data_IF_452479238476
#
_entry.id   IF_452479238476
#
_cell.length_a   1.000
_cell.length_b   1.000
_cell.length_c   1.000
_cell.angle_alpha   90.00
_cell.angle_beta   90.00
_cell.angle_gamma   90.00
#
_symmetry.space_group_name_H-M   'P 1'
#
loop_
_entity.id
_entity.type
_entity.pdbx_description
1 polymer ?
#
# COMPACT_ATOMS: atom_id res chain seq x y z
N UNK A 1 -3.83 48.40 24.09
CA UNK A 1 -4.98 48.19 23.55
C UNK A 1 -4.36 47.76 22.32
N UNK A 2 -3.83 46.62 22.19
CA UNK A 2 -4.26 45.33 22.20
C UNK A 2 -4.09 44.54 20.64
N UNK A 3 -2.85 44.04 20.34
CA UNK A 3 -2.21 42.99 19.10
C UNK A 3 -3.35 42.06 19.49
N UNK A 4 -3.47 41.58 17.91
CA UNK A 4 -4.75 40.76 18.03
C UNK A 4 -4.27 39.94 17.15
N UNK A 5 -3.48 38.42 18.04
CA UNK A 5 -2.86 37.27 17.48
C UNK A 5 -3.55 36.43 16.58
N UNK A 6 -2.73 36.19 16.00
CA UNK A 6 -3.47 35.14 15.06
C UNK A 6 -2.78 34.11 15.20
N UNK A 7 -4.46 33.15 15.64
CA UNK A 7 -4.27 32.13 15.73
C UNK A 7 -3.42 31.19 14.87
N UNK A 8 -2.52 30.66 15.17
CA UNK A 8 -1.86 29.72 14.65
C UNK A 8 -2.61 28.17 14.35
N UNK A 9 -2.33 27.37 13.41
CA UNK A 9 -3.19 26.17 13.18
C UNK A 9 -2.75 25.20 14.75
N UNK A 10 -3.57 25.10 15.37
CA UNK A 10 -3.91 23.76 16.16
C UNK A 10 -2.79 22.78 16.03
N UNK A 11 -2.12 22.31 16.60
CA UNK A 11 -0.91 21.04 16.79
C UNK A 11 -1.96 19.94 16.82
N UNK A 12 -2.43 19.14 15.92
CA UNK A 12 -2.62 17.80 15.92
C UNK A 12 -2.25 16.81 16.46
N UNK A 13 -2.56 16.56 17.65
CA UNK A 13 -2.44 15.53 18.33
C UNK A 13 -1.24 13.88 17.46
N UNK A 14 -0.47 14.15 18.28
CA UNK A 14 0.85 13.17 17.44
C UNK A 14 0.82 11.81 18.24
N UNK A 15 -0.37 11.07 17.32
CA UNK A 15 -0.40 9.56 17.07
C UNK A 15 -1.61 8.98 16.12
N UNK A 16 -0.47 9.04 14.62
CA UNK A 16 -1.63 8.68 13.71
C UNK A 16 -1.59 7.04 13.58
N UNK A 17 -2.65 7.08 13.91
CA UNK A 17 -2.82 5.38 13.77
C UNK A 17 -3.80 5.43 12.45
N UNK A 18 -3.32 3.97 11.91
CA UNK A 18 -3.97 3.77 10.28
C UNK A 18 -4.44 2.57 10.45
N UNK A 19 -4.97 2.20 9.59
CA UNK A 19 -5.70 0.67 9.43
C UNK A 19 -4.64 -0.50 9.08
N UNK A 20 -4.18 0.26 7.91
CA UNK A 20 -3.01 -0.66 7.18
C UNK A 20 -1.26 0.44 6.33
N UNK A 21 -1.02 -0.25 7.18
CA UNK A 21 0.82 0.40 6.71
C UNK A 21 1.32 -0.73 5.35
N UNK A 22 1.32 0.16 4.06
CA UNK A 22 2.17 -0.89 3.47
C UNK A 22 3.59 -0.38 3.29
N UNK A 23 4.69 -1.25 3.52
CA UNK A 23 5.98 -0.74 3.26
C UNK A 23 6.44 -1.18 1.90
N UNK A 24 6.60 -0.07 1.31
CA UNK A 24 7.26 -0.51 -0.36
C UNK A 24 6.44 0.07 -1.03
N UNK A 25 5.99 1.33 -2.13
CA UNK A 25 5.66 1.66 -3.26
C UNK A 25 5.95 1.10 -4.67
N UNK A 26 6.54 -0.57 -4.70
CA UNK A 26 6.13 -1.33 -5.67
C UNK A 26 4.77 -1.55 -6.27
N UNK A 27 5.15 -2.23 -7.35
CA UNK A 27 3.68 -3.23 -8.14
C UNK A 27 3.29 -3.93 -7.22
N UNK A 28 3.57 -4.30 -6.06
CA UNK A 28 3.23 -5.18 -5.15
C UNK A 28 2.24 -4.40 -3.84
N UNK A 29 3.23 -3.72 -3.61
CA UNK A 29 2.73 -2.66 -2.64
C UNK A 29 1.45 -1.79 -2.98
N UNK A 30 1.64 -0.87 -3.75
CA UNK A 30 0.51 0.10 -4.87
C UNK A 30 -0.64 -1.23 -4.79
N UNK A 31 -0.81 -2.03 -5.85
CA UNK A 31 -1.41 -2.68 -5.90
C UNK A 31 -2.21 -3.17 -4.53
N UNK A 32 -1.64 -3.83 -3.36
CA UNK A 32 -2.03 -3.78 -2.32
C UNK A 32 -2.87 -2.77 -1.72
N UNK A 33 -2.46 -1.58 -1.86
CA UNK A 33 -3.22 -0.25 -1.37
C UNK A 33 -4.11 0.25 -2.09
N UNK A 34 -4.13 0.16 -3.25
CA UNK A 34 -5.68 0.07 -4.27
C UNK A 34 -6.58 -0.71 -3.02
N UNK A 35 -6.19 -2.28 -2.98
CA UNK A 35 -7.65 -2.84 -2.17
C UNK A 35 -7.81 -3.06 -0.95
N UNK A 36 -7.18 -2.58 -0.44
CA UNK A 36 -7.26 -1.98 1.26
C UNK A 36 -8.01 -0.56 1.10
N UNK A 37 -7.66 0.58 0.27
CA UNK A 37 -8.08 1.80 0.58
C UNK A 37 -9.29 1.53 -0.01
N UNK A 38 -9.88 0.71 -1.23
CA UNK A 38 -11.09 0.79 -1.89
C UNK A 38 -12.01 -0.06 -0.66
N UNK A 39 -11.68 -0.45 0.11
CA UNK A 39 -12.62 -1.48 1.24
C UNK A 39 -12.55 -0.38 2.25
N UNK A 40 -12.61 0.78 2.10
CA UNK A 40 -12.42 2.30 2.98
C UNK A 40 -11.33 1.84 4.62
N UNK A 41 -10.13 0.95 4.15
CA UNK A 41 -9.42 1.05 5.30
C UNK A 41 -8.69 2.18 5.10
N UNK A 42 -8.25 3.23 5.65
CA UNK A 42 -7.29 3.87 6.65
C UNK A 42 -5.91 2.89 6.18
N UNK A 43 -5.23 3.29 4.67
CA UNK A 43 -4.06 2.78 4.28
C UNK A 43 -3.13 4.10 3.92
N UNK A 44 -2.02 3.77 4.20
CA UNK A 44 -0.46 4.64 4.09
C UNK A 44 0.07 3.62 3.37
N UNK A 45 0.81 4.25 1.99
CA UNK A 45 2.05 3.36 2.09
C UNK A 45 3.15 3.84 2.21
N UNK A 46 4.08 3.68 2.23
CA UNK A 46 5.41 4.54 3.14
C UNK A 46 6.44 3.72 1.86
N UNK A 47 7.26 4.80 1.03
CA UNK A 47 8.03 4.66 0.02
C UNK A 47 8.90 5.33 -0.44
N UNK A 48 10.83 4.61 -0.29
CA UNK A 48 11.67 5.87 -0.61
C UNK A 48 11.46 6.46 -2.44
N UNK A 49 11.01 5.74 -3.17
CA UNK A 49 10.82 5.59 -4.79
C UNK A 49 11.73 4.92 -5.15
N UNK A 50 12.49 4.17 -4.88
CA UNK A 50 13.26 3.18 -5.22
C UNK A 50 12.98 2.32 -6.11
N UNK A 51 11.67 2.05 -6.66
CA UNK A 51 11.07 0.52 -7.20
C UNK A 51 12.44 0.05 -8.40
N UNK A 52 12.65 -0.69 -8.24
CA UNK A 52 13.61 -1.74 -9.28
C UNK A 52 12.86 -1.05 -10.85
N UNK A 53 11.86 -1.41 -10.56
CA UNK A 53 11.42 -1.64 -11.98
C UNK A 53 11.54 0.22 -13.05
N UNK A 54 11.61 1.44 -11.89
CA UNK A 54 12.36 2.25 -12.63
C UNK A 54 13.34 2.36 -13.70
N UNK A 55 14.04 1.67 -12.92
CA UNK A 55 15.36 1.64 -13.64
C UNK A 55 15.55 0.59 -15.34
N UNK A 56 14.17 0.31 -15.50
CA UNK A 56 14.09 -0.79 -16.81
C UNK A 56 13.82 0.58 -17.84
N UNK A 57 13.88 0.31 -19.26
CA UNK A 57 14.36 0.89 -20.44
C UNK A 57 12.45 0.88 -20.87
N UNK A 58 11.39 -0.69 -21.11
CA UNK A 58 10.72 -0.62 -21.24
C UNK A 58 10.19 -1.97 -20.37
N UNK A 59 9.12 -2.25 -20.58
CA UNK A 59 8.07 -3.26 -19.72
C UNK A 59 7.24 -3.92 -20.79
N UNK A 60 7.14 -4.72 -21.70
CA UNK A 60 6.65 -5.45 -22.57
C UNK A 60 5.19 -6.57 -22.26
N UNK A 61 5.49 -6.98 -21.05
CA UNK A 61 4.70 -8.17 -20.54
C UNK A 61 3.73 -7.61 -19.44
N UNK A 62 3.46 -6.34 -19.31
CA UNK A 62 2.31 -6.55 -18.58
C UNK A 62 1.06 -6.34 -19.22
N UNK A 63 0.25 -7.04 -18.64
CA UNK A 63 -1.63 -7.27 -19.42
C UNK A 63 -1.96 -6.08 -19.53
N UNK A 64 -2.68 -5.87 -20.60
CA UNK A 64 -3.35 -4.65 -20.94
C UNK A 64 -2.09 -3.72 -21.96
N UNK A 65 -1.41 -3.64 -21.78
CA UNK A 65 0.00 -3.12 -22.70
C UNK A 65 0.51 -3.69 -24.09
N UNK A 66 -0.54 -4.01 -24.97
CA UNK A 66 -0.21 -4.70 -26.03
C UNK A 66 1.33 -4.12 -26.80
N UNK A 67 1.83 -2.93 -26.86
CA UNK A 67 2.94 -2.53 -27.19
C UNK A 67 4.27 -2.19 -25.88
N UNK A 68 4.15 -2.69 -24.87
CA UNK A 68 4.41 -2.28 -23.86
C UNK A 68 4.28 -1.25 -22.68
N UNK A 69 4.62 -0.74 -22.43
CA UNK A 69 5.08 0.45 -21.20
C UNK A 69 5.95 1.06 -20.24
N UNK A 70 6.31 2.25 -20.80
CA UNK A 70 7.36 2.96 -19.75
C UNK A 70 7.34 3.00 -18.28
N UNK A 71 8.05 1.96 -18.02
CA UNK A 71 7.86 1.25 -16.38
C UNK A 71 7.03 2.37 -15.27
N UNK A 72 8.46 3.49 -15.27
CA UNK A 72 8.00 5.00 -14.48
C UNK A 72 6.58 5.03 -14.71
N UNK A 73 6.24 5.05 -15.66
CA UNK A 73 4.53 5.70 -16.20
C UNK A 73 3.77 4.77 -15.76
N UNK A 74 4.31 3.26 -15.43
CA UNK A 74 3.10 2.57 -14.82
C UNK A 74 3.49 2.28 -13.47
N UNK A 75 3.99 2.53 -12.41
CA UNK A 75 4.74 3.01 -11.77
C UNK A 75 3.80 4.13 -11.01
N UNK A 76 3.89 5.27 -11.81
CA UNK A 76 3.06 6.43 -11.25
C UNK A 76 1.40 6.04 -11.69
N UNK A 77 0.65 5.69 -12.61
CA UNK A 77 -0.82 5.17 -13.16
C UNK A 77 -1.33 4.33 -11.19
N UNK A 78 -0.26 3.68 -10.97
CA UNK A 78 -0.83 2.44 -10.11
C UNK A 78 -0.39 2.86 -9.04
N UNK A 79 0.19 4.49 -8.33
CA UNK A 79 0.82 5.15 -7.50
C UNK A 79 -0.98 6.11 -7.66
N UNK A 80 -1.29 6.53 -8.60
CA UNK A 80 -2.46 7.94 -8.78
C UNK A 80 -3.92 6.92 -8.73
N UNK A 81 -3.84 5.54 -8.86
CA UNK A 81 -5.03 4.59 -8.66
C UNK A 81 -4.99 4.34 -7.24
N UNK A 82 -3.84 4.25 -6.65
CA UNK A 82 -3.99 4.02 -4.81
C UNK A 82 -4.55 5.53 -4.40
N UNK A 83 -3.93 6.25 -4.46
CA UNK A 83 -3.86 7.60 -4.30
C UNK A 83 -5.99 7.73 -4.70
N UNK A 84 -6.45 7.37 -5.82
CA UNK A 84 -7.91 7.58 -5.92
C UNK A 84 -8.65 6.76 -5.91
N UNK A 85 -8.23 5.59 -4.72
CA UNK A 85 -8.71 4.42 -3.82
C UNK A 85 -9.05 5.45 -2.12
N UNK A 86 -7.90 6.23 -2.04
CA UNK A 86 -7.97 6.83 -0.71
C UNK A 86 -6.78 6.31 -0.35
N UNK A 87 -6.09 6.00 -0.55
CA UNK A 87 -4.44 5.91 -0.11
C UNK A 87 -3.94 7.24 0.38
N UNK A 88 -3.27 6.98 1.54
CA UNK A 88 -2.15 8.13 1.69
C UNK A 88 -0.56 7.65 1.30
N UNK A 89 -0.02 8.45 1.05
CA UNK A 89 1.65 8.71 0.68
C UNK A 89 2.68 8.75 1.36
N UNK A 90 3.77 8.40 1.90
CA UNK A 90 4.49 8.92 2.13
C UNK A 90 5.89 8.50 1.87
N UNK A 91 6.90 9.57 1.41
CA UNK A 91 8.07 9.35 0.99
C UNK A 91 9.11 9.15 1.87
N UNK A 92 9.15 7.87 2.29
CA UNK A 92 10.26 7.66 3.59
C UNK A 92 10.86 6.46 3.47
N UNK A 93 11.56 5.99 3.95
CA UNK A 93 12.07 4.60 4.32
C UNK A 93 11.41 3.94 5.79
N UNK A 94 10.68 3.06 5.84
CA UNK A 94 10.47 2.04 7.03
C UNK A 94 11.79 1.51 7.65
N UNK A 95 12.36 2.07 9.04
CA UNK A 95 13.66 1.72 9.64
C UNK A 95 13.44 0.58 10.40
N UNK A 96 11.86 0.56 10.62
CA UNK A 96 11.40 -0.80 11.57
C UNK A 96 10.12 -0.80 11.80
N UNK A 97 9.64 -2.00 11.54
CA UNK A 97 8.86 -2.59 12.09
C UNK A 97 8.88 -3.14 13.99
N UNK A 98 7.38 -2.90 14.86
CA UNK A 98 7.59 -4.01 15.92
C UNK A 98 6.02 -4.13 16.62
N UNK A 99 6.09 -5.13 16.95
CA UNK A 99 4.63 -5.04 17.86
C UNK A 99 4.66 -4.15 19.24
N UNK A 100 2.84 -3.86 19.38
CA UNK A 100 2.85 -2.62 20.11
C UNK A 100 3.94 -3.14 21.95
N UNK A 101 3.52 -4.77 21.84
CA UNK A 101 3.96 -5.13 22.89
C UNK A 101 5.27 -5.22 23.45
N UNK A 102 5.99 -5.19 22.11
CA UNK A 102 7.34 -5.32 22.51
C UNK A 102 8.11 -3.78 22.72
N UNK A 103 7.03 -2.65 22.12
CA UNK A 103 7.20 -1.30 22.32
C UNK A 103 7.09 -1.14 23.93
N UNK A 104 5.80 -1.62 24.60
CA UNK A 104 5.40 -1.12 25.71
C UNK A 104 6.53 -2.19 26.92
N UNK A 105 7.21 -3.43 26.36
CA UNK A 105 8.16 -3.99 27.55
C UNK A 105 9.40 -3.30 27.30
N UNK A 106 9.76 -2.63 26.14
CA UNK A 106 11.08 -1.82 25.94
C UNK A 106 10.98 -0.34 26.94
N UNK A 107 9.71 0.33 26.83
CA UNK A 107 9.23 1.50 27.73
C UNK A 107 9.11 1.20 29.13
N UNK A 108 8.89 0.14 29.49
CA UNK A 108 8.78 -0.53 31.28
C UNK A 108 10.40 -0.35 31.55
N UNK A 109 11.28 -0.89 30.48
CA UNK A 109 13.16 -0.79 31.11
C UNK A 109 13.73 1.02 31.07
N UNK A 110 12.83 1.82 30.61
CA UNK A 110 13.11 3.26 30.18
C UNK A 110 11.75 4.18 30.74
N UNK A 111 11.48 4.39 32.24
CA UNK A 111 10.61 5.11 32.66
C UNK A 111 10.36 6.82 32.21
N UNK A 112 11.71 6.80 31.46
CA UNK A 112 11.06 8.31 30.76
C UNK A 112 10.46 8.49 29.83
N UNK A 113 10.19 7.17 28.86
CA UNK A 113 9.23 6.86 27.48
C UNK A 113 7.68 6.94 27.72
N UNK A 114 6.91 6.99 29.16
CA UNK A 114 5.89 6.77 29.49
C UNK A 114 4.93 7.81 29.21
N UNK A 115 4.50 8.60 28.02
CA UNK A 115 4.03 9.25 27.10
C UNK A 115 3.48 8.70 25.96
N UNK A 116 2.77 6.99 25.77
CA UNK A 116 2.38 6.90 24.67
C UNK A 116 0.96 6.65 25.71
N UNK A 117 -0.47 6.76 24.51
CA UNK A 117 -1.76 6.31 24.66
C UNK A 117 -2.34 4.92 24.82
N UNK A 118 -2.84 4.58 25.03
CA UNK A 118 -2.95 3.06 26.13
C UNK A 118 -3.12 2.52 24.76
N UNK A 119 -2.52 1.07 24.54
CA UNK A 119 -2.17 0.08 23.86
C UNK A 119 -3.56 -0.49 22.97
N UNK A 120 -4.22 -0.29 24.01
CA UNK A 120 -5.62 -1.31 24.14
C UNK A 120 -6.96 -0.38 23.54
N UNK A 121 -6.49 0.86 23.35
CA UNK A 121 -8.03 1.65 22.83
C UNK A 121 -8.08 1.85 20.97
N UNK A 122 -6.79 1.58 20.43
CA UNK A 122 -7.23 1.75 18.82
C UNK A 122 -7.06 -0.23 18.12
N UNK A 123 -7.21 -0.38 18.69
CA UNK A 123 -6.20 -1.99 18.16
C UNK A 123 -5.13 -2.15 17.39
N UNK A 124 -4.11 -0.97 17.53
CA UNK A 124 -3.09 -1.33 16.81
C UNK A 124 -2.20 -2.64 17.29
N UNK A 125 -1.86 -3.07 16.56
CA UNK A 125 -0.44 -4.31 16.29
C UNK A 125 0.58 -4.03 16.62
N UNK A 126 0.70 -2.77 15.22
CA UNK A 126 2.15 -2.45 15.41
C UNK A 126 2.38 -1.23 15.64
N UNK A 127 3.50 -0.85 15.67
CA UNK A 127 4.60 0.39 15.49
C UNK A 127 5.83 0.52 14.25
N UNK A 128 5.31 1.08 12.97
CA UNK A 128 6.11 1.27 11.92
C UNK A 128 6.88 2.57 12.31
N UNK A 129 8.57 2.87 12.38
CA UNK A 129 9.00 3.69 12.42
C UNK A 129 9.60 4.21 11.01
N UNK A 130 9.99 5.31 10.66
CA UNK A 130 10.38 5.67 9.22
C UNK A 130 11.64 6.88 9.41
N UNK A 131 12.60 6.94 8.65
CA UNK A 131 13.24 7.85 8.57
C UNK A 131 12.85 9.28 8.90
N UNK A 132 11.54 9.77 8.66
CA UNK A 132 11.38 11.25 8.42
C UNK A 132 10.13 11.43 9.08
N UNK A 133 9.79 11.10 9.23
CA UNK A 133 8.26 11.22 10.27
C UNK A 133 7.73 10.32 11.70
N UNK A 134 7.00 11.02 12.30
CA UNK A 134 6.92 10.26 13.80
C UNK A 134 6.17 8.63 13.26
N UNK A 135 6.54 7.75 14.56
CA UNK A 135 6.11 6.16 14.82
C UNK A 135 4.73 6.00 13.85
N UNK A 136 4.42 5.63 13.42
CA UNK A 136 2.77 5.36 12.95
C UNK A 136 2.62 3.81 13.80
N UNK A 137 0.93 4.03 14.26
CA UNK A 137 0.97 3.31 14.83
C UNK A 137 -0.36 1.90 13.86
N UNK A 138 -0.46 1.16 13.62
CA UNK A 138 -1.44 0.38 12.87
C UNK A 138 -1.95 -1.05 13.11
N UNK A 139 -2.89 -1.22 12.55
CA UNK A 139 -3.67 -2.71 12.54
C UNK A 139 -3.25 -3.76 11.71
N UNK A 140 -2.30 -3.67 10.64
CA UNK A 140 -2.10 -4.83 9.44
C UNK A 140 -0.65 -3.80 9.03
N UNK A 141 -0.15 -4.55 8.81
CA UNK A 141 1.64 -4.38 8.09
C UNK A 141 1.09 -5.43 6.46
N UNK A 142 1.86 -4.64 5.66
CA UNK A 142 1.79 -5.35 4.26
C UNK A 142 3.10 -5.56 4.23
N UNK A 143 4.58 -6.07 4.21
CA UNK A 143 5.84 -5.93 3.48
C UNK A 143 6.05 -5.88 1.98
N UNK A 144 5.86 -5.24 1.26
CA UNK A 144 5.93 -5.39 -0.02
C UNK A 144 7.53 -4.88 -0.23
N UNK A 145 8.24 -4.77 0.49
CA UNK A 145 9.66 -4.09 -0.22
C UNK A 145 10.05 -5.36 -1.23
N UNK A 146 11.28 -5.23 -2.17
CA UNK A 146 12.12 -6.12 -2.85
C UNK A 146 12.81 -7.09 -2.52
N UNK A 147 13.77 -6.77 -1.47
CA UNK A 147 14.81 -7.98 -0.68
C UNK A 147 14.99 -7.67 0.59
N UNK A 148 14.72 -6.28 0.94
CA UNK A 148 14.92 -6.05 2.08
C UNK A 148 14.37 -6.09 3.57
N UNK A 149 15.03 -7.04 4.27
CA UNK A 149 13.87 -7.30 5.29
C UNK A 149 14.72 -7.12 6.81
N UNK A 150 15.48 -6.15 7.07
CA UNK A 150 15.79 -5.31 8.30
C UNK A 150 14.86 -4.86 8.68
N UNK A 151 13.72 -4.25 8.15
CA UNK A 151 13.00 -3.50 9.21
C UNK A 151 12.08 -4.16 9.70
N UNK A 152 12.02 -5.93 10.26
CA UNK A 152 11.22 -6.90 10.38
C UNK A 152 12.16 -7.58 11.47
N UNK A 153 13.28 -7.50 11.29
CA UNK A 153 14.34 -8.43 12.67
C UNK A 153 13.60 -8.03 14.04
N UNK A 154 13.49 -8.87 14.74
CA UNK A 154 13.14 -9.06 16.17
C UNK A 154 11.89 -9.38 16.35
N UNK A 155 10.97 -9.06 15.11
CA UNK A 155 9.72 -9.77 15.02
C UNK A 155 9.47 -11.66 15.14
N UNK A 156 8.98 -11.95 16.22
CA UNK A 156 8.34 -13.06 16.56
C UNK A 156 7.57 -13.49 15.62
N UNK A 157 7.78 -14.86 15.00
CA UNK A 157 7.13 -15.31 14.12
C UNK A 157 6.78 -15.02 12.73
N UNK A 158 8.16 -14.32 12.32
CA UNK A 158 8.55 -13.54 10.64
C UNK A 158 9.80 -14.22 10.47
N UNK A 159 9.27 -15.53 9.83
CA UNK A 159 10.15 -16.30 8.97
C UNK A 159 11.08 -15.49 8.33
N UNK A 160 12.77 -15.62 7.97
CA UNK A 160 13.34 -14.89 7.07
C UNK A 160 14.32 -15.83 6.19
N UNK A 161 13.95 -16.17 4.87
CA UNK A 161 14.53 -17.04 4.14
C UNK A 161 15.48 -16.81 3.54
N UNK A 162 16.91 -16.84 3.53
CA UNK A 162 18.05 -16.75 2.59
C UNK A 162 18.62 -17.85 1.28
N UNK A 163 18.36 -17.17 0.21
CA UNK A 163 18.28 -17.93 -0.73
C UNK A 163 19.37 -17.32 -1.95
N UNK A 164 20.36 -16.52 -1.09
CA UNK A 164 21.54 -15.76 -1.79
C UNK A 164 20.93 -14.30 -2.10
N UNK A 165 19.79 -14.18 -1.33
CA UNK A 165 18.78 -12.70 -1.54
C UNK A 165 17.71 -13.37 0.26
N UNK A 166 17.56 -12.19 0.75
CA UNK A 166 16.64 -12.42 2.00
C UNK A 166 14.92 -12.68 1.55
N UNK A 167 14.07 -13.24 1.88
CA UNK A 167 12.94 -13.38 1.43
C UNK A 167 11.76 -13.33 2.49
N UNK A 168 10.86 -13.16 3.40
CA UNK A 168 10.35 -13.31 4.15
C UNK A 168 9.31 -14.73 3.73
N UNK A 169 9.18 -15.61 4.99
CA UNK A 169 8.58 -16.96 5.10
C UNK A 169 7.09 -16.89 5.30
N UNK A 170 6.32 -17.28 4.20
CA UNK A 170 4.96 -16.84 4.12
C UNK A 170 4.15 -18.36 3.47
N UNK A 171 2.75 -18.21 4.48
CA UNK A 171 1.91 -19.31 3.60
C UNK A 171 1.93 -18.59 2.19
N UNK A 172 0.54 -19.59 1.05
CA UNK A 172 0.62 -19.15 -0.38
C UNK A 172 -0.21 -17.93 -0.33
N UNK A 173 -0.81 -17.34 0.75
CA UNK A 173 -1.89 -16.27 0.24
C UNK A 173 -1.36 -15.21 0.94
N UNK A 174 -0.07 -15.19 1.36
CA UNK A 174 1.29 -14.25 1.88
C UNK A 174 0.73 -13.71 3.64
N UNK A 175 0.41 -14.78 4.06
CA UNK A 175 0.40 -15.00 6.31
C UNK A 175 1.83 -14.69 6.39
N UNK A 176 2.48 -13.75 7.10
CA UNK A 176 3.27 -14.60 8.37
C UNK A 176 3.47 -15.20 9.25
N UNK A 177 3.88 -16.03 10.21
CA UNK A 177 3.64 -16.39 11.46
C UNK A 177 2.67 -14.98 12.40
N UNK A 178 2.63 -14.22 12.18
CA UNK A 178 2.06 -13.06 12.63
C UNK A 178 0.95 -12.65 12.39
N UNK A 179 -0.04 -12.40 13.00
CA UNK A 179 -1.49 -11.92 12.89
C UNK A 179 -1.34 -10.91 12.74
N UNK A 180 -2.39 -10.21 11.61
CA UNK A 180 -1.90 -8.84 10.84
C UNK A 180 -0.90 -8.51 9.88
N UNK A 181 0.22 -9.06 9.76
CA UNK A 181 1.28 -8.89 8.79
C UNK A 181 1.43 -9.93 7.83
N UNK A 182 1.56 -9.46 6.95
CA UNK A 182 1.29 -10.03 5.57
C UNK A 182 3.02 -9.61 4.75
N UNK A 183 3.56 -10.64 3.87
CA UNK A 183 4.23 -10.16 2.69
C UNK A 183 3.78 -10.42 1.62
N UNK A 184 3.95 -9.21 0.54
CA UNK A 184 3.44 -9.61 -0.86
C UNK A 184 5.15 -9.03 -1.71
N UNK A 185 4.51 -9.50 -3.09
CA UNK A 185 5.84 -9.62 -4.61
C UNK A 185 6.86 -10.44 -3.95
N UNK A 186 7.80 -9.95 -4.43
CA UNK A 186 9.10 -9.89 -4.66
C UNK A 186 9.65 -10.63 -3.29
N UNK A 187 9.16 -9.83 -1.91
CA UNK A 187 9.65 -10.53 -0.67
C UNK A 187 8.99 -11.75 -0.15
N UNK A 188 7.80 -11.91 -0.28
CA UNK A 188 7.24 -13.12 -0.29
C UNK A 188 7.78 -14.48 -1.72
N UNK A 189 8.96 -14.37 -2.11
CA UNK A 189 8.99 -15.53 -3.26
C UNK A 189 8.92 -15.30 -4.47
N UNK A 190 7.94 -14.93 -4.90
CA UNK A 190 7.40 -14.34 -5.70
C UNK A 190 7.82 -13.98 -7.19
N UNK A 191 7.96 -14.58 -8.23
CA UNK A 191 8.65 -14.67 -9.45
C UNK A 191 8.75 -13.25 -9.81
N UNK A 192 10.09 -12.80 -10.26
CA UNK A 192 10.40 -11.36 -10.44
C UNK A 192 9.82 -11.00 -11.79
N UNK A 193 8.74 -10.87 -11.92
CA UNK A 193 7.42 -10.41 -12.82
C UNK A 193 6.23 -9.48 -12.33
N UNK A 194 6.20 -8.12 -13.17
CA UNK A 194 5.64 -7.40 -12.64
C UNK A 194 4.30 -7.71 -12.26
N UNK A 195 3.37 -8.43 -13.59
CA UNK A 195 2.41 -8.64 -13.59
C UNK A 195 2.12 -9.77 -12.45
N UNK A 196 3.11 -10.49 -12.27
CA UNK A 196 3.15 -11.51 -10.74
C UNK A 196 2.93 -10.84 -9.56
N UNK A 197 3.73 -9.68 -9.34
CA UNK A 197 3.34 -9.40 -8.23
C UNK A 197 2.24 -8.06 -8.35
N UNK A 198 1.77 -7.87 -9.06
CA UNK A 198 0.60 -6.91 -8.66
C UNK A 198 -0.68 -8.09 -8.61
N UNK A 199 -0.68 -9.25 -9.23
CA UNK A 199 -1.47 -10.13 -8.93
C UNK A 199 -1.08 -10.94 -7.43
N UNK A 200 0.03 -11.22 -6.76
CA UNK A 200 0.05 -11.70 -5.33
C UNK A 200 -0.40 -10.11 -4.69
N UNK A 201 -0.02 -8.85 -5.01
CA UNK A 201 -0.66 -7.70 -4.26
C UNK A 201 -1.64 -7.82 -3.71
N UNK A 202 -2.62 -7.80 -4.89
CA UNK A 202 -3.91 -8.09 -4.85
C UNK A 202 -4.23 -9.15 -3.66
N UNK A 203 -3.87 -10.61 -4.20
CA UNK A 203 -4.17 -11.63 -3.47
C UNK A 203 -4.04 -11.32 -1.79
N UNK A 204 -2.73 -10.42 -1.64
CA UNK A 204 -2.36 -10.35 -0.54
C UNK A 204 -3.90 -9.37 0.64
N UNK A 205 -3.88 -8.66 -0.32
CA UNK A 205 -5.15 -7.23 0.32
C UNK A 205 -6.36 -7.97 0.30
N UNK A 206 -7.02 -8.86 -0.41
CA UNK A 206 -7.99 -9.82 -0.62
C UNK A 206 -8.02 -10.94 0.93
N UNK A 207 -6.91 -11.15 1.23
CA UNK A 207 -6.51 -12.28 2.48
C UNK A 207 -6.96 -11.13 3.61
N UNK A 208 -6.06 -10.10 3.76
CA UNK A 208 -6.13 -8.90 4.34
C UNK A 208 -7.39 -9.08 4.83
N UNK A 209 -8.24 -8.67 4.03
CA UNK A 209 -9.61 -7.89 4.13
C UNK A 209 -10.44 -9.18 4.85
N UNK A 210 -10.31 -10.36 4.32
CA UNK A 210 -10.97 -11.68 5.05
C UNK A 210 -10.83 -11.79 6.41
N UNK A 211 -9.09 -11.53 6.86
CA UNK A 211 -8.86 -11.61 8.04
C UNK A 211 -9.18 -10.62 9.01
N UNK A 212 -9.88 -9.19 8.18
CA UNK A 212 -10.77 -8.37 8.98
C UNK A 212 -12.03 -8.62 9.07
N UNK A 213 -12.10 -9.31 8.07
CA UNK A 213 -13.66 -9.58 8.56
C UNK A 213 -14.78 -8.30 7.31
N UNK A 214 -13.91 -8.10 6.75
CA UNK A 214 -14.47 -7.16 5.83
C UNK A 214 -15.50 -7.72 4.78
N UNK A 215 -16.58 -6.81 4.61
CA UNK A 215 -17.75 -7.57 3.65
C UNK A 215 -17.10 -7.62 2.39
N UNK A 216 -17.36 -8.55 1.40
CA UNK A 216 -16.64 -8.74 0.11
C UNK A 216 -17.28 -7.49 -0.68
N UNK A 217 -16.14 -7.48 -1.71
CA UNK A 217 -16.62 -6.05 -2.68
C UNK A 217 -16.27 -6.65 -3.44
N UNK A 218 -17.09 -5.55 -4.76
CA UNK A 218 -16.54 -6.12 -6.60
C UNK A 218 -16.11 -5.31 -6.72
N UNK A 219 -15.17 -5.25 -7.88
CA UNK A 219 -14.24 -4.30 -8.74
C UNK A 219 -14.80 -3.55 -10.03
N UNK A 220 -16.04 -4.13 -10.17
CA UNK A 220 -16.72 -3.95 -11.40
C UNK A 220 -18.32 -2.92 -10.89
N UNK A 221 -18.68 -2.32 -12.11
CA UNK A 221 -20.09 -1.29 -11.59
C UNK A 221 -20.68 -2.09 -12.96
N UNK A 222 -21.67 -2.09 -12.48
CA UNK A 222 -22.78 -2.60 -12.98
C UNK A 222 -24.33 -1.37 -13.76
N UNK A 223 -24.94 -1.44 -14.99
CA UNK A 223 -25.67 -0.48 -15.59
C UNK A 223 -26.91 -0.61 -14.75
N UNK A 224 -27.49 0.17 -14.59
CA UNK A 224 -28.64 0.38 -13.76
C UNK A 224 -29.98 -0.18 -14.37
N UNK A 225 -30.41 -1.49 -13.62
CA UNK A 225 -31.29 -2.49 -13.71
C UNK A 225 -30.77 -3.92 -13.77
N UNK A 226 -29.72 -3.88 -13.64
CA UNK A 226 -28.64 -4.97 -13.63
C UNK A 226 -29.20 -5.83 -12.78
N UNK A 227 -29.26 -5.91 -11.75
CA UNK A 227 -29.85 -6.67 -10.44
C UNK A 227 -30.98 -5.91 -10.06
N UNK A 228 -31.42 -5.14 -10.09
CA UNK A 228 -32.57 -4.42 -9.52
C UNK A 228 -33.86 -4.74 -10.49
N UNK A 229 -33.95 -4.89 -11.92
CA UNK A 229 -34.81 -5.20 -12.67
C UNK A 229 -35.34 -6.73 -12.75
N UNK A 230 -33.92 -7.53 -12.08
CA UNK A 230 -34.39 -8.69 -11.97
C UNK A 230 -34.86 -9.30 -10.41
N UNK A 231 -35.34 -7.74 -9.96
CA UNK A 231 -35.82 -7.90 -8.49
C UNK A 231 -34.58 -8.95 -7.69
N UNK A 232 -33.57 -8.51 -7.99
CA UNK A 232 -32.32 -8.92 -6.81
C UNK A 232 -31.89 -7.33 -6.43
N UNK A 233 -31.43 -7.72 -5.35
CA UNK A 233 -30.53 -6.58 -4.50
C UNK A 233 -29.24 -5.73 -5.07
N UNK A 234 -28.55 -4.89 -4.97
CA UNK A 234 -27.33 -4.63 -5.77
C UNK A 234 -26.51 -5.41 -4.16
N UNK A 235 -25.43 -6.46 -4.85
CA UNK A 235 -24.63 -6.99 -3.94
C UNK A 235 -23.89 -6.04 -3.54
N UNK A 236 -23.37 -6.05 -1.89
CA UNK A 236 -22.63 -5.56 -1.18
C UNK A 236 -21.56 -5.12 -2.38
N UNK A 237 -21.05 -3.94 -2.02
CA UNK A 237 -19.72 -3.00 -2.72
C UNK A 237 -20.03 -2.98 -4.23
N UNK A 238 -21.30 -4.08 -5.20
CA UNK A 238 -21.33 -2.88 -6.36
C UNK A 238 -21.99 -1.59 -6.08
N UNK A 239 -22.10 -0.83 -7.56
CA UNK A 239 -23.42 0.09 -7.94
C UNK A 239 -23.32 -0.32 -9.02
N UNK A 240 -24.93 0.32 -9.26
CA UNK A 240 -25.44 0.56 -10.71
C UNK A 240 -25.25 2.02 -11.07
N UNK A 241 -25.15 2.34 -12.02
CA UNK A 241 -24.79 3.49 -12.34
C UNK A 241 -25.62 3.85 -13.66
N UNK A 242 -26.36 4.88 -13.99
CA UNK A 242 -26.96 5.43 -15.61
C UNK A 242 -26.37 5.26 -16.67
N UNK A 243 -26.92 5.41 -17.81
CA UNK A 243 -26.14 5.55 -18.60
C UNK A 243 -24.97 6.77 -18.95
N UNK A 244 -25.70 8.08 -18.56
CA UNK A 244 -25.22 8.89 -18.56
C UNK A 244 -23.36 9.18 -17.32
N UNK A 245 -23.95 8.94 -16.59
CA UNK A 245 -22.83 8.42 -15.27
C UNK A 245 -21.76 7.26 -15.94
N UNK A 246 -22.29 6.13 -17.01
CA UNK A 246 -21.31 5.45 -17.44
C UNK A 246 -20.41 6.10 -18.73
N UNK A 247 -20.97 7.02 -19.18
CA UNK A 247 -20.57 7.84 -20.27
C UNK A 247 -19.50 8.85 -19.55
N UNK A 248 -20.00 9.57 -18.38
CA UNK A 248 -18.99 10.45 -18.03
C UNK A 248 -17.77 9.55 -17.61
N UNK A 249 -17.61 8.75 -16.74
CA UNK A 249 -16.58 7.66 -16.74
C UNK A 249 -15.81 7.26 -18.16
N UNK A 250 -16.24 6.33 -18.72
CA UNK A 250 -16.16 6.68 -20.16
C UNK A 250 -14.77 7.72 -20.49
N UNK A 251 -15.51 9.21 -20.68
CA UNK A 251 -14.73 10.07 -21.13
C UNK A 251 -13.72 10.69 -20.43
N UNK A 252 -14.29 10.93 -19.22
CA UNK A 252 -13.01 10.93 -18.22
C UNK A 252 -11.32 10.03 -18.10
N UNK A 253 -11.48 9.07 -18.41
CA UNK A 253 -10.73 7.29 -18.31
C UNK A 253 -10.25 7.78 -19.51
N UNK A 254 -10.87 8.20 -21.41
CA UNK A 254 -10.15 8.42 -22.12
C UNK A 254 -9.14 9.14 -22.42
N UNK A 255 -10.09 10.59 -21.73
CA UNK A 255 -9.07 11.94 -21.46
C UNK A 255 -7.94 11.89 -20.30
N UNK A 256 -8.16 11.22 -19.21
CA UNK A 256 -7.36 10.69 -18.64
C UNK A 256 -6.12 9.65 -19.10
N UNK A 257 -6.36 8.71 -19.78
CA UNK A 257 -5.04 8.02 -20.81
C UNK A 257 -4.24 8.67 -22.14
N UNK A 258 -5.21 9.54 -22.69
CA UNK A 258 -4.51 10.66 -23.75
C UNK A 258 -3.34 11.38 -22.85
N UNK A 259 -3.89 12.37 -21.84
CA UNK A 259 -3.01 13.09 -20.97
C UNK A 259 -1.83 12.25 -20.82
N UNK A 260 -2.11 11.31 -19.73
CA UNK A 260 -1.02 10.46 -19.23
C UNK A 260 0.34 9.71 -20.74
N UNK A 261 -0.16 9.86 -21.47
CA UNK A 261 0.14 9.26 -22.82
C UNK A 261 0.61 10.10 -23.68
N UNK A 262 0.83 11.30 -23.87
CA UNK A 262 0.38 12.69 -24.95
C UNK A 262 1.94 12.40 -24.53
N UNK A 263 2.81 12.77 -23.82
CA UNK A 263 4.63 12.87 -23.53
C UNK A 263 5.56 11.47 -22.88
N UNK A 264 6.71 11.60 -22.81
CA UNK A 264 7.35 10.86 -22.64
C UNK A 264 7.29 11.26 -21.18
N UNK A 265 7.64 10.36 -20.12
CA UNK A 265 8.03 10.41 -18.93
C UNK A 265 8.76 11.31 -18.90
N UNK A 266 9.04 12.17 -17.70
CA UNK A 266 9.89 13.74 -17.50
C UNK A 266 11.42 12.86 -16.56
N UNK A 267 11.29 12.04 -16.15
CA UNK A 267 12.20 11.78 -15.18
C UNK A 267 13.11 10.31 -16.26
N UNK A 268 14.18 10.55 -16.42
CA UNK A 268 15.11 9.91 -16.93
C UNK A 268 15.17 8.41 -17.08
N UNK A 269 15.70 7.59 -17.57
CA UNK A 269 15.81 6.19 -16.87
C UNK A 269 17.15 6.01 -15.88
N UNK A 270 16.75 5.76 -14.90
CA UNK A 270 17.99 5.46 -13.63
C UNK A 270 18.50 4.32 -14.00
N UNK A 271 19.74 4.12 -14.53
CA UNK A 271 20.71 3.34 -14.32
C UNK A 271 21.18 2.19 -12.59
N UNK A 272 21.79 1.03 -12.85
CA UNK A 272 21.79 0.58 -11.59
C UNK A 272 23.04 1.23 -10.68
N UNK A 273 22.58 1.44 -9.81
CA UNK A 273 23.71 2.04 -8.89
C UNK A 273 25.31 1.62 -8.76
N UNK A 274 25.07 0.36 -9.22
CA UNK A 274 26.56 0.24 -9.36
C UNK A 274 27.22 0.72 -10.76
N UNK A 275 26.55 1.36 -10.99
CA UNK A 275 27.63 2.00 -12.57
C UNK A 275 27.59 3.72 -12.39
N UNK A 276 27.00 4.05 -11.11
CA UNK A 276 27.39 5.56 -10.75
C UNK A 276 28.52 5.67 -9.91
N UNK A 277 29.66 5.07 -10.33
CA UNK A 277 31.21 5.69 -9.84
C UNK A 277 31.33 7.43 -9.82
#
# INVERSE_FOLDING_TARGET
MTDSGADGPDGGSTDASRDVVVVGGGVAGLTAAVFTARQGLDTLVVDPGESILRRNAHLENFPGFPLGINPRQLLDRLDEQAAGAGADRFDGRVTRVATVGAVDDAAADDPAANARPDAAADGARFVVETDGADPVRTRYVVAATKNEVGYLEGIDGVGIVDRGKAYVDVDERGRTGVDGLYAAGRLAEKPHQAAVCAGHGAEVAVTLLEDDDAPFYHDWVAPEGYFTDRGRDVPPGCEEIDADERRAREAAALDAARERSAEPHPDPQETHPSLED
#
